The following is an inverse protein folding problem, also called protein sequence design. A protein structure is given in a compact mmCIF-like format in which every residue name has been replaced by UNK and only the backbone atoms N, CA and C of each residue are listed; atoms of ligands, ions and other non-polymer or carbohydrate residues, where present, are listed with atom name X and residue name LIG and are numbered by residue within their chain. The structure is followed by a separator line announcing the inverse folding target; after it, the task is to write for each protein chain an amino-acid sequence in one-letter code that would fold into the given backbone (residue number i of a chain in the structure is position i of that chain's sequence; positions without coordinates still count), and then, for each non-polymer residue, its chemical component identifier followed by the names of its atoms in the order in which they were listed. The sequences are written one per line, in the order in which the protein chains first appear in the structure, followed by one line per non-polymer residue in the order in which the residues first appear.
data_IF_062640414880
#
_entry.id   IF_062640414880
#
_cell.length_a   1.000
_cell.length_b   1.000
_cell.length_c   1.000
_cell.angle_alpha   90.00
_cell.angle_beta   90.00
_cell.angle_gamma   90.00
#
_symmetry.space_group_name_H-M   'P 1'
#
loop_
_entity.id
_entity.type
_entity.pdbx_description
1 polymer ?
#
# COMPACT_ATOMS: atom_id res chain seq x y z
N UNK A 1 -5.56 -67.57 -24.18
CA UNK A 1 -6.54 -68.26 -23.06
C UNK A 1 -6.88 -69.13 -22.26
N UNK A 2 -6.04 -69.39 -21.28
CA UNK A 2 -6.53 -68.29 -19.76
C UNK A 2 -8.30 -68.84 -19.42
N UNK A 3 -8.43 -68.77 -17.78
CA UNK A 3 -7.32 -69.77 -16.77
C UNK A 3 -8.75 -70.33 -15.88
N UNK A 4 -8.83 -70.84 -15.58
CA UNK A 4 -9.37 -71.74 -14.17
C UNK A 4 -9.36 -71.10 -13.06
N UNK A 5 -11.17 -70.70 -12.78
CA UNK A 5 -11.56 -69.98 -11.74
C UNK A 5 -11.35 -71.12 -10.78
N UNK A 6 -11.08 -70.90 -9.26
CA UNK A 6 -11.40 -71.47 -7.85
C UNK A 6 -10.93 -70.59 -7.12
N UNK A 7 -12.56 -70.28 -5.91
CA UNK A 7 -12.55 -69.40 -5.03
C UNK A 7 -11.27 -70.09 -4.06
N UNK A 8 -10.79 -68.90 -2.96
CA UNK A 8 -10.49 -69.52 -2.16
C UNK A 8 -10.54 -67.94 -1.12
N UNK A 9 -11.27 -67.96 0.45
CA UNK A 9 -11.73 -66.95 1.09
C UNK A 9 -10.43 -66.82 2.19
N UNK A 10 -9.74 -65.52 2.06
CA UNK A 10 -8.76 -65.19 3.34
C UNK A 10 -9.25 -64.03 3.65
N UNK A 11 -9.97 -64.42 5.14
CA UNK A 11 -9.88 -63.34 6.05
C UNK A 11 -8.18 -62.83 6.38
N UNK A 12 -8.22 -62.12 6.60
CA UNK A 12 -7.02 -61.15 7.19
C UNK A 12 -7.68 -59.99 8.21
N UNK A 13 -7.53 -60.12 9.55
CA UNK A 13 -8.03 -58.99 10.46
C UNK A 13 -7.11 -57.33 10.34
N UNK A 14 -7.75 -56.89 10.21
CA UNK A 14 -6.93 -55.46 9.94
C UNK A 14 -6.98 -54.64 11.48
N UNK A 15 -5.90 -54.39 11.71
CA UNK A 15 -5.14 -53.97 13.79
C UNK A 15 -6.45 -52.62 13.84
N UNK A 16 -6.33 -52.61 15.08
CA UNK A 16 -6.41 -51.59 15.74
C UNK A 16 -5.33 -50.90 16.36
N UNK A 17 -5.43 -49.76 15.26
CA UNK A 17 -4.74 -48.81 16.43
C UNK A 17 -5.92 -47.67 16.52
N UNK A 18 -6.37 -47.62 18.16
CA UNK A 18 -6.77 -46.67 18.40
C UNK A 18 -6.39 -45.54 18.66
N UNK A 19 -5.28 -44.59 17.89
CA UNK A 19 -4.48 -44.02 18.15
C UNK A 19 -5.36 -42.82 18.83
N UNK A 20 -4.91 -42.00 20.18
CA UNK A 20 -5.74 -40.75 21.13
C UNK A 20 -5.02 -39.42 20.24
N UNK A 21 -5.49 -38.95 19.44
CA UNK A 21 -4.83 -37.59 18.90
C UNK A 21 -5.26 -36.78 19.98
N UNK A 22 -4.41 -36.00 20.49
CA UNK A 22 -4.37 -34.92 21.31
C UNK A 22 -5.76 -34.01 20.94
N UNK A 23 -6.49 -33.20 21.63
CA UNK A 23 -6.66 -31.92 21.63
C UNK A 23 -6.54 -31.11 21.15
N UNK A 24 -5.88 -30.80 19.79
CA UNK A 24 -4.87 -29.16 19.75
C UNK A 24 -5.74 -27.96 20.21
N UNK A 25 -5.65 -27.23 20.95
CA UNK A 25 -6.40 -26.25 21.41
C UNK A 25 -5.70 -24.99 19.80
N UNK A 26 -6.45 -25.03 19.06
CA UNK A 26 -6.58 -24.38 18.24
C UNK A 26 -7.20 -22.82 19.03
N UNK A 27 -5.92 -22.45 19.52
CA UNK A 27 -6.23 -20.98 19.74
C UNK A 27 -6.50 -20.67 18.24
N UNK A 28 -7.34 -19.45 18.07
CA UNK A 28 -8.16 -18.59 16.86
C UNK A 28 -6.77 -18.14 16.55
N UNK A 29 -5.86 -18.15 15.77
CA UNK A 29 -5.35 -17.12 15.25
C UNK A 29 -6.04 -15.99 14.83
N UNK A 30 -5.78 -14.70 15.50
CA UNK A 30 -5.86 -14.00 14.95
C UNK A 30 -5.54 -13.40 13.61
N UNK A 31 -6.64 -13.54 12.86
CA UNK A 31 -6.44 -13.36 11.38
C UNK A 31 -6.32 -11.90 11.29
N UNK A 32 -4.75 -11.97 10.57
CA UNK A 32 -3.85 -10.21 10.16
C UNK A 32 -4.93 -9.47 9.54
N UNK A 33 -6.02 -9.30 9.20
CA UNK A 33 -6.62 -7.57 8.45
C UNK A 33 -5.05 -6.52 9.05
N UNK A 34 -4.25 -6.60 8.18
CA UNK A 34 -3.80 -5.64 8.99
C UNK A 34 -3.48 -4.26 8.65
N UNK A 35 -4.60 -3.71 9.73
CA UNK A 35 -4.23 -2.41 9.75
C UNK A 35 -2.69 -1.93 10.53
N UNK A 36 -1.51 -1.48 9.66
CA UNK A 36 -0.65 -0.90 10.44
C UNK A 36 -1.40 0.31 10.97
N UNK A 37 -0.99 0.39 12.28
CA UNK A 37 -1.61 1.77 12.91
C UNK A 37 -1.45 3.04 12.19
N UNK A 38 -1.83 3.54 11.93
CA UNK A 38 -1.78 5.41 11.35
C UNK A 38 -0.99 6.02 12.30
N UNK A 39 0.64 6.20 12.40
CA UNK A 39 1.20 6.76 13.04
C UNK A 39 0.97 8.40 13.23
N UNK A 40 0.76 8.98 12.01
CA UNK A 40 -0.26 10.21 12.20
C UNK A 40 -1.01 10.58 10.82
N UNK A 41 -2.03 11.65 11.58
CA UNK A 41 -3.15 12.47 10.44
C UNK A 41 -2.19 13.22 10.02
N UNK A 42 -1.67 13.63 8.80
CA UNK A 42 -1.27 15.03 8.29
C UNK A 42 -2.69 15.81 7.85
N UNK A 43 -3.40 16.79 8.52
CA UNK A 43 -3.94 17.44 8.59
C UNK A 43 -3.23 18.82 6.82
N UNK A 44 -3.65 18.93 5.48
CA UNK A 44 -3.15 19.65 4.46
C UNK A 44 -3.67 20.52 4.30
N UNK A 45 -3.05 21.87 4.71
CA UNK A 45 -3.73 23.30 5.10
C UNK A 45 -3.56 24.10 3.21
N UNK A 46 -5.24 23.66 3.11
CA UNK A 46 -5.72 24.00 1.24
C UNK A 46 -5.87 25.49 1.11
N UNK A 47 -5.84 26.39 2.66
CA UNK A 47 -5.52 28.04 2.31
C UNK A 47 -4.37 28.67 2.36
N UNK A 48 -3.19 27.42 2.20
CA UNK A 48 -1.87 27.86 2.22
C UNK A 48 -1.26 26.94 1.01
N UNK A 49 -1.74 26.22 0.48
CA UNK A 49 -1.06 25.40 -0.75
C UNK A 49 -2.76 24.86 -1.48
N UNK A 50 -3.23 26.32 -1.99
CA UNK A 50 -4.97 25.72 -2.60
C UNK A 50 -4.32 24.87 -3.91
N UNK A 51 -3.16 25.30 -4.91
CA UNK A 51 -3.62 24.69 -5.96
C UNK A 51 -3.13 22.56 -5.51
N UNK A 52 -2.04 22.50 -4.75
CA UNK A 52 -1.58 21.37 -4.39
C UNK A 52 -3.10 20.18 -3.86
N UNK A 53 -3.50 21.42 -2.67
CA UNK A 53 -4.88 20.79 -2.34
C UNK A 53 -5.60 20.20 -3.00
N UNK A 54 -6.12 21.01 -4.17
CA UNK A 54 -6.99 20.89 -5.09
C UNK A 54 -6.55 19.39 -5.75
N UNK A 55 -5.56 19.01 -6.05
CA UNK A 55 -4.92 17.76 -7.04
C UNK A 55 -5.16 16.93 -5.99
N UNK A 56 -4.61 17.00 -4.73
CA UNK A 56 -4.76 15.85 -3.73
C UNK A 56 -5.79 15.24 -3.42
N UNK A 57 -6.73 16.47 -3.54
CA UNK A 57 -8.71 16.05 -3.61
C UNK A 57 -9.25 15.20 -4.13
N UNK A 58 -9.07 16.08 -5.74
CA UNK A 58 -9.07 15.15 -6.93
C UNK A 58 -8.68 14.09 -6.90
N UNK A 59 -7.47 13.44 -7.06
CA UNK A 59 -6.40 12.56 -6.66
C UNK A 59 -7.36 11.72 -6.12
N UNK A 60 -7.85 11.37 -4.69
CA UNK A 60 -8.76 10.93 -3.59
C UNK A 60 -9.80 10.45 -4.50
N UNK A 61 -10.79 11.67 -4.77
CA UNK A 61 -11.62 11.37 -5.44
C UNK A 61 -11.63 10.13 -6.81
N UNK A 62 -10.47 10.36 -7.50
CA UNK A 62 -10.27 9.44 -8.56
C UNK A 62 -9.88 7.95 -8.06
N UNK A 63 -10.28 7.82 -6.68
CA UNK A 63 -9.23 6.45 -6.29
C UNK A 63 -7.87 6.40 -5.99
N UNK A 64 -7.01 7.42 -5.52
CA UNK A 64 -6.00 7.29 -5.32
C UNK A 64 -6.35 7.38 -3.66
N UNK A 65 -5.19 6.49 -2.90
CA UNK A 65 -5.26 6.37 -1.70
C UNK A 65 -5.21 7.60 -0.37
N UNK A 66 -5.59 7.99 0.10
CA UNK A 66 -5.27 8.35 1.29
C UNK A 66 -3.99 8.43 2.49
N UNK A 67 -3.82 7.30 2.19
CA UNK A 67 -2.79 7.07 2.80
C UNK A 67 -1.49 6.82 2.46
N UNK A 68 -0.30 7.20 3.21
CA UNK A 68 1.29 7.30 2.49
C UNK A 68 2.07 6.55 3.52
N UNK A 69 2.62 5.33 2.91
CA UNK A 69 3.21 4.62 3.35
C UNK A 69 4.95 5.14 3.51
N UNK A 70 5.76 5.79 3.79
CA UNK A 70 6.90 6.28 4.24
C UNK A 70 7.96 5.11 3.28
N UNK A 71 8.47 5.65 2.27
CA UNK A 71 9.47 4.55 1.64
C UNK A 71 10.32 5.82 0.75
N UNK A 72 11.26 6.05 2.03
CA UNK A 72 12.51 7.20 1.09
C UNK A 72 13.25 6.84 0.01
N UNK A 73 14.17 5.38 0.16
CA UNK A 73 14.51 4.38 -0.79
C UNK A 73 14.22 4.40 -2.02
N UNK A 74 12.87 3.92 -2.10
CA UNK A 74 12.54 4.55 -3.32
C UNK A 74 12.17 5.53 -4.69
N UNK A 75 11.99 6.86 -3.92
CA UNK A 75 11.59 8.15 -4.27
C UNK A 75 11.60 8.15 -5.37
N UNK A 76 13.10 8.04 -5.85
CA UNK A 76 14.04 8.17 -7.49
C UNK A 76 13.30 7.67 -8.30
N UNK A 77 13.26 6.47 -8.14
CA UNK A 77 12.22 5.66 -9.05
C UNK A 77 11.10 5.55 -9.46
N UNK A 78 10.32 5.96 -8.26
CA UNK A 78 9.20 6.42 -8.64
C UNK A 78 8.87 7.47 -9.26
N UNK A 79 9.61 8.44 -8.39
CA UNK A 79 9.59 10.04 -9.52
C UNK A 79 9.84 9.91 -10.96
N UNK A 80 10.50 8.98 -11.08
CA UNK A 80 10.85 8.40 -12.78
C UNK A 80 9.64 7.76 -13.45
N UNK A 81 9.16 6.78 -12.80
CA UNK A 81 7.82 5.88 -13.51
C UNK A 81 6.50 7.28 -13.56
N UNK A 82 6.55 7.79 -12.72
CA UNK A 82 5.27 8.43 -12.26
C UNK A 82 5.32 9.82 -13.70
N UNK A 83 6.64 10.64 -13.89
CA UNK A 83 6.73 11.37 -14.74
C UNK A 83 7.14 10.71 -16.05
N UNK A 84 7.73 9.42 -16.41
CA UNK A 84 8.04 9.29 -17.49
C UNK A 84 7.44 9.65 -19.24
N UNK A 85 6.20 10.32 -18.80
CA UNK A 85 5.35 10.67 -20.54
C UNK A 85 4.61 12.29 -20.21
N UNK A 86 5.25 12.87 -19.10
CA UNK A 86 4.42 13.84 -18.75
C UNK A 86 5.53 15.45 -19.05
N UNK A 87 5.54 15.97 -19.90
CA UNK A 87 6.22 17.10 -20.47
C UNK A 87 6.06 18.38 -19.08
N UNK A 88 7.26 18.34 -19.55
CA UNK A 88 7.62 19.63 -18.41
C UNK A 88 6.81 21.32 -19.07
N UNK A 89 6.38 21.99 -18.16
CA UNK A 89 5.70 23.25 -18.58
C UNK A 89 6.14 24.40 -17.91
N UNK A 90 6.92 25.19 -18.72
CA UNK A 90 7.73 26.39 -18.22
C UNK A 90 7.04 27.40 -17.39
N UNK A 91 6.96 27.47 -16.24
CA UNK A 91 6.63 28.06 -15.05
C UNK A 91 6.06 27.52 -13.68
N UNK A 92 6.15 26.35 -14.05
CA UNK A 92 4.98 24.82 -13.42
C UNK A 92 5.73 24.23 -12.65
N UNK A 93 5.72 23.03 -11.88
CA UNK A 93 6.54 22.49 -11.65
C UNK A 93 5.36 21.11 -12.00
N UNK A 94 5.57 19.68 -11.75
CA UNK A 94 5.07 18.21 -11.70
C UNK A 94 4.75 18.13 -10.47
N UNK A 95 3.22 18.28 -9.85
CA UNK A 95 2.98 17.19 -8.79
C UNK A 95 1.95 16.17 -8.75
N UNK A 96 2.55 15.43 -7.82
CA UNK A 96 2.77 13.76 -8.13
C UNK A 96 1.84 13.51 -6.82
N UNK A 97 0.41 12.57 -6.98
CA UNK A 97 -0.47 12.26 -5.71
C UNK A 97 -0.72 11.02 -6.43
N UNK A 98 -0.40 9.95 -5.64
CA UNK A 98 0.52 9.59 -4.62
C UNK A 98 1.92 10.09 -4.41
N UNK A 99 2.47 10.68 -3.73
CA UNK A 99 4.03 11.11 -3.67
C UNK A 99 4.87 10.58 -4.07
N UNK A 100 6.17 10.58 -4.24
CA UNK A 100 6.98 9.87 -4.97
C UNK A 100 7.95 9.80 -3.44
N UNK A 101 7.11 10.69 -2.12
CA UNK A 101 8.15 9.65 -0.82
C UNK A 101 7.36 8.24 -0.25
N UNK A 102 5.98 7.90 -0.80
CA UNK A 102 5.18 7.31 -0.06
C UNK A 102 5.49 5.73 -1.36
N UNK A 103 5.05 4.67 -0.51
CA UNK A 103 5.44 3.26 -1.42
C UNK A 103 3.73 3.12 -2.35
N UNK A 104 3.26 4.08 -2.51
CA UNK A 104 1.67 4.15 -2.97
C UNK A 104 2.07 4.84 -4.03
N UNK A 105 2.98 5.43 -4.49
CA UNK A 105 3.55 6.78 -5.28
C UNK A 105 4.20 5.86 -6.46
N UNK A 106 4.52 6.50 -7.81
CA UNK A 106 5.03 6.03 -9.03
C UNK A 106 4.15 5.72 -9.61
N UNK A 107 4.48 4.25 -10.69
CA UNK A 107 3.43 3.99 -11.75
C UNK A 107 1.84 4.18 -11.46
N UNK A 108 0.94 5.45 -12.04
CA UNK A 108 0.08 5.78 -12.06
C UNK A 108 -0.50 6.32 -10.96
N UNK A 109 0.43 7.24 -10.45
CA UNK A 109 0.17 8.72 -9.87
C UNK A 109 -0.61 9.48 -10.80
N UNK A 110 -1.54 10.07 -9.98
CA UNK A 110 -2.13 11.37 -11.08
C UNK A 110 -0.79 12.67 -10.45
N UNK A 111 -1.12 12.99 -12.09
CA UNK A 111 -0.10 14.58 -12.28
C UNK A 111 -0.47 15.42 -12.82
N UNK A 112 -0.53 16.79 -11.99
CA UNK A 112 -1.18 18.61 -12.57
C UNK A 112 0.49 19.18 -12.30
N UNK A 113 -0.01 20.11 -13.41
CA UNK A 113 1.15 20.80 -13.26
C UNK A 113 0.82 22.26 -12.48
N UNK A 114 1.54 21.98 -11.22
CA UNK A 114 1.19 23.38 -10.12
C UNK A 114 2.08 24.44 -10.16
N UNK A 115 1.54 25.68 -9.42
CA UNK A 115 2.63 26.67 -9.56
C UNK A 115 4.03 26.68 -8.57
N UNK A 116 5.43 26.95 -8.79
CA UNK A 116 6.35 26.26 -7.80
C UNK A 116 6.26 26.98 -6.38
N UNK A 117 5.74 27.82 -5.81
CA UNK A 117 5.41 28.42 -5.19
C UNK A 117 4.49 27.80 -3.93
N UNK A 118 3.47 27.09 -4.66
CA UNK A 118 2.76 26.71 -4.18
C UNK A 118 2.99 25.25 -3.78
N UNK A 119 3.64 24.32 -5.00
CA UNK A 119 3.87 22.90 -4.72
C UNK A 119 5.10 22.79 -3.98
N UNK A 120 6.14 23.66 -3.95
CA UNK A 120 7.24 24.02 -3.14
C UNK A 120 7.21 23.69 -1.58
N UNK A 121 6.26 24.65 -1.53
CA UNK A 121 5.77 24.92 -0.17
C UNK A 121 5.01 23.79 0.36
N UNK A 122 3.64 23.25 -0.08
CA UNK A 122 3.60 22.21 -0.07
C UNK A 122 4.63 21.08 0.03
N UNK A 123 5.45 20.58 -0.43
CA UNK A 123 6.21 19.41 -0.62
C UNK A 123 7.03 19.28 0.80
N UNK A 124 7.76 21.03 1.12
CA UNK A 124 8.43 21.19 2.61
C UNK A 124 7.30 21.22 3.82
N UNK A 125 6.18 21.20 3.77
CA UNK A 125 4.93 21.46 4.41
C UNK A 125 5.20 19.94 4.92
N UNK A 126 4.94 19.18 4.26
CA UNK A 126 4.86 17.36 4.59
C UNK A 126 6.14 16.67 4.47
N UNK A 127 6.84 17.35 3.84
CA UNK A 127 8.28 17.06 4.06
C UNK A 127 8.27 17.13 5.85
N UNK A 128 8.45 18.20 6.65
CA UNK A 128 8.43 18.23 7.51
C UNK A 128 7.86 17.82 8.84
N UNK A 129 6.51 17.42 8.37
CA UNK A 129 5.49 16.27 8.67
C UNK A 129 5.86 15.21 9.14
N UNK A 130 6.64 14.47 8.31
CA UNK A 130 7.26 13.10 7.83
C UNK A 130 8.79 13.19 8.52
N UNK A 131 9.42 14.14 8.66
CA UNK A 131 10.81 14.07 9.39
C UNK A 131 11.20 12.86 9.99
N UNK A 132 10.36 13.29 11.31
CA UNK A 132 10.67 12.02 12.55
C UNK A 132 10.13 10.71 12.15
N UNK A 133 9.39 10.48 11.06
CA UNK A 133 8.81 9.62 11.31
C UNK A 133 9.97 8.05 10.18
N UNK A 134 9.94 7.15 10.99
CA UNK A 134 10.59 6.33 10.30
C UNK A 134 9.95 5.44 8.87
N UNK A 135 10.54 4.86 7.96
CA UNK A 135 10.42 3.92 6.78
C UNK A 135 9.28 3.14 6.93
N UNK A 136 8.19 2.70 6.47
CA UNK A 136 7.32 2.12 6.61
C UNK A 136 5.81 2.70 7.63
N UNK A 137 6.38 3.77 8.56
CA UNK A 137 5.12 4.60 8.83
C UNK A 137 4.18 4.77 8.03
N UNK A 138 2.93 5.05 8.25
CA UNK A 138 1.74 4.84 7.50
C UNK A 138 1.81 6.71 8.11
N UNK A 139 0.79 7.61 7.17
CA UNK A 139 0.49 8.60 7.58
C UNK A 139 -0.92 8.62 6.56
N UNK A 140 -2.14 9.34 7.04
CA UNK A 140 -3.81 9.18 6.34
C UNK A 140 -3.18 11.26 6.07
N UNK A 141 -3.65 11.90 4.81
CA UNK A 141 -3.23 12.97 4.77
C UNK A 141 -5.02 13.32 4.95
N UNK A 142 -5.42 14.28 5.09
CA UNK A 142 -7.06 15.09 5.12
C UNK A 142 -6.94 16.46 4.40
N UNK A 143 -7.13 16.60 3.68
CA UNK A 143 -7.07 18.12 2.88
C UNK A 143 -8.17 19.05 4.01
N UNK A 144 -7.63 20.13 4.58
CA UNK A 144 -8.31 21.28 5.32
C UNK A 144 -8.47 23.12 4.86
#
# INVERSE_FOLDING_TARGET
MNFKGAVSSILVMGLLFSGCSAIQNSNPAKQTSGTQDIAQVIEFPSNKYPETAAHIKDAIASGKTDICTIDRGGAAERRKQSLANVPTKKGYDRDEYPMDLCREGGKGADIRHIKPADNRGAGSYIGNKVEKLPDGAQVKIVVK
#
